data_IF_104642882149
#
_entry.id   IF_104642882149
#
_cell.length_a   1.000
_cell.length_b   1.000
_cell.length_c   1.000
_cell.angle_alpha   90.00
_cell.angle_beta   90.00
_cell.angle_gamma   90.00
#
_symmetry.space_group_name_H-M   'P 1'
#
loop_
_entity.id
_entity.type
_entity.pdbx_description
1 polymer ?
#
# COMPACT_ATOMS: atom_id res chain seq x y z
N UNK A 1 -15.23 11.19 8.07
CA UNK A 1 -14.07 11.17 8.11
C UNK A 1 -13.33 10.58 8.94
N UNK A 2 -11.83 10.13 9.20
CA UNK A 2 -11.35 9.20 9.80
C UNK A 2 -10.40 9.85 10.65
N UNK A 3 -10.81 9.10 11.60
CA UNK A 3 -10.93 9.68 13.24
C UNK A 3 -9.03 9.43 13.39
N UNK A 4 -8.62 10.43 14.13
CA UNK A 4 -7.15 10.82 14.18
C UNK A 4 -6.41 9.57 14.59
N UNK A 5 -6.88 9.03 15.71
CA UNK A 5 -6.78 7.72 16.27
C UNK A 5 -6.65 6.58 15.08
N UNK A 6 -7.67 6.57 14.39
CA UNK A 6 -8.04 5.60 13.26
C UNK A 6 -6.76 5.93 12.06
N UNK A 7 -6.86 7.06 12.12
CA UNK A 7 -5.50 7.59 10.73
C UNK A 7 -4.18 7.15 11.58
N UNK A 8 -3.80 7.16 12.77
CA UNK A 8 -2.85 6.89 13.68
C UNK A 8 -2.30 5.24 13.23
N UNK A 9 -3.50 4.71 13.63
CA UNK A 9 -3.15 3.09 13.71
C UNK A 9 -2.68 3.23 12.23
N UNK A 10 -3.41 3.19 11.09
CA UNK A 10 -3.51 2.91 9.69
C UNK A 10 -2.19 2.75 8.83
N UNK A 11 -1.50 3.99 9.52
CA UNK A 11 -0.23 4.22 9.10
C UNK A 11 1.24 3.43 10.07
N UNK A 12 0.36 3.04 11.14
CA UNK A 12 1.48 1.85 12.15
C UNK A 12 1.17 0.41 11.05
N UNK A 13 0.02 0.06 10.73
CA UNK A 13 -0.17 -0.65 10.28
C UNK A 13 0.39 -0.68 8.57
N UNK A 14 0.17 0.47 8.04
CA UNK A 14 1.03 0.15 6.67
C UNK A 14 2.57 0.16 6.92
N UNK A 15 3.12 1.07 7.86
CA UNK A 15 5.03 0.77 8.07
C UNK A 15 4.98 -0.29 8.67
N UNK A 16 4.26 -1.55 9.01
CA UNK A 16 4.52 -3.03 9.87
C UNK A 16 4.54 -3.60 8.34
N UNK A 17 3.66 -3.67 7.59
CA UNK A 17 3.48 -4.39 6.17
C UNK A 17 4.91 -4.15 5.34
N UNK A 18 5.58 -2.93 5.34
CA UNK A 18 6.27 -2.16 4.24
C UNK A 18 7.33 -2.75 4.96
N UNK A 19 7.57 -2.45 6.02
CA UNK A 19 8.84 -2.94 6.93
C UNK A 19 10.06 -4.33 6.49
N UNK A 20 10.95 -4.33 5.27
CA UNK A 20 11.52 -5.35 5.06
C UNK A 20 12.16 -6.56 6.60
N UNK A 21 12.76 -5.48 7.58
CA UNK A 21 13.21 -6.57 8.64
C UNK A 21 11.67 -6.96 9.15
N UNK A 22 11.86 -8.49 9.58
CA UNK A 22 10.22 -8.73 10.40
C UNK A 22 10.86 -9.30 11.71
N UNK A 23 12.48 -9.70 12.00
CA UNK A 23 13.03 -9.75 12.78
C UNK A 23 12.78 -9.13 14.29
N UNK A 24 13.35 -7.73 14.10
CA UNK A 24 13.55 -6.89 14.92
C UNK A 24 12.19 -6.40 15.54
N UNK A 25 11.93 -5.96 16.68
CA UNK A 25 10.79 -5.64 17.26
C UNK A 25 9.92 -4.59 16.59
N UNK A 26 9.00 -4.10 16.45
CA UNK A 26 8.15 -2.77 15.75
C UNK A 26 8.18 -1.88 16.64
N UNK A 27 8.06 -2.05 17.52
CA UNK A 27 8.26 -1.03 18.63
C UNK A 27 9.42 -0.15 19.21
N UNK A 28 10.71 -0.65 18.86
CA UNK A 28 12.07 -0.42 18.44
C UNK A 28 12.29 0.69 17.77
N UNK A 29 11.54 0.27 16.44
CA UNK A 29 12.08 1.07 14.89
C UNK A 29 11.91 2.48 15.03
N UNK A 30 12.86 3.05 14.68
CA UNK A 30 12.68 4.72 14.11
C UNK A 30 11.85 5.43 13.40
N UNK A 31 10.91 4.99 12.50
CA UNK A 31 9.84 4.91 12.05
C UNK A 31 8.80 5.19 12.64
N UNK A 32 8.22 3.65 13.71
CA UNK A 32 7.62 3.94 14.97
C UNK A 32 7.45 4.73 15.86
N UNK A 33 8.62 5.38 16.44
CA UNK A 33 9.04 6.12 17.12
C UNK A 33 8.96 7.78 16.74
N UNK A 34 9.43 7.87 15.53
CA UNK A 34 8.73 9.33 14.70
C UNK A 34 7.35 9.33 14.53
N UNK A 35 6.69 8.66 14.41
CA UNK A 35 5.11 8.65 14.06
C UNK A 35 4.63 8.65 15.45
N UNK A 36 5.18 8.19 16.54
CA UNK A 36 4.59 8.32 18.15
C UNK A 36 4.52 9.76 18.82
N UNK A 37 5.80 10.16 17.91
CA UNK A 37 6.28 11.09 18.87
C UNK A 37 5.85 12.60 17.73
N UNK A 38 5.48 12.84 16.66
CA UNK A 38 4.15 13.48 16.25
C UNK A 38 2.91 13.82 15.98
N UNK A 39 2.53 12.33 16.44
CA UNK A 39 0.98 12.29 17.01
C UNK A 39 0.90 12.56 18.21
N UNK A 40 2.04 12.74 19.17
CA UNK A 40 1.67 13.22 20.94
C UNK A 40 1.98 14.62 20.70
N UNK A 41 2.64 15.32 19.96
CA UNK A 41 3.47 16.39 20.10
C UNK A 41 2.20 17.44 19.10
N UNK A 42 1.28 16.97 18.09
CA UNK A 42 0.36 17.71 17.29
C UNK A 42 -0.96 17.25 18.66
N UNK A 43 -0.99 16.20 19.25
CA UNK A 43 -2.31 16.44 20.44
C UNK A 43 -1.88 17.60 21.70
N UNK A 44 -0.67 17.63 21.82
CA UNK A 44 -0.41 18.73 22.66
C UNK A 44 -0.31 20.09 22.42
N UNK A 45 -0.36 20.42 20.88
CA UNK A 45 -0.93 21.59 20.01
C UNK A 45 -2.09 22.38 20.18
N UNK A 46 -3.13 21.38 20.28
CA UNK A 46 -4.32 22.13 19.71
C UNK A 46 -4.62 23.38 20.79
N UNK A 47 -4.23 24.12 21.51
CA UNK A 47 -4.45 25.06 21.88
C UNK A 47 -4.21 26.59 21.36
N UNK A 48 -3.78 26.92 19.84
CA UNK A 48 -3.58 27.59 19.33
C UNK A 48 -3.82 27.51 18.12
N UNK A 49 -4.06 26.47 16.91
CA UNK A 49 -4.31 27.06 15.65
C UNK A 49 -5.42 25.61 15.01
N UNK A 50 -6.35 25.93 14.53
CA UNK A 50 -7.43 24.89 13.63
C UNK A 50 -6.78 24.59 12.41
N UNK A 51 -6.03 25.75 12.01
CA UNK A 51 -5.78 25.67 10.23
C UNK A 51 -4.23 24.47 10.47
N UNK A 52 -3.71 24.76 11.40
CA UNK A 52 -2.07 23.93 11.24
C UNK A 52 -2.42 22.09 11.68
N UNK A 53 -3.40 22.19 12.72
CA UNK A 53 -4.18 21.04 12.78
C UNK A 53 -4.46 20.16 11.76
N UNK A 54 -5.55 20.77 10.17
CA UNK A 54 -5.70 20.43 9.32
C UNK A 54 -5.08 20.04 7.95
N UNK A 55 -3.89 21.10 8.48
CA UNK A 55 -2.96 20.58 7.64
C UNK A 55 -1.98 19.35 7.70
N UNK A 56 -1.95 19.07 9.06
CA UNK A 56 -1.04 18.01 9.56
C UNK A 56 -1.79 16.60 9.77
N UNK A 57 -3.22 16.74 9.78
CA UNK A 57 -3.93 15.62 9.45
C UNK A 57 -3.66 14.79 8.28
N UNK A 58 -4.14 16.56 7.08
CA UNK A 58 -3.72 16.07 5.44
C UNK A 58 -2.21 15.40 5.12
N UNK A 59 -1.75 16.12 5.76
CA UNK A 59 -0.12 15.20 5.40
C UNK A 59 -0.20 13.92 6.05
N UNK A 60 -0.65 13.89 6.95
CA UNK A 60 -0.34 11.95 7.57
C UNK A 60 -1.00 11.51 6.76
N UNK A 61 -2.66 12.06 5.99
CA UNK A 61 -3.16 11.12 5.25
C UNK A 61 -2.54 10.91 4.16
N UNK A 62 -1.72 11.85 3.71
CA UNK A 62 -0.94 11.99 2.05
C UNK A 62 0.19 10.54 2.60
N UNK A 63 0.90 10.52 3.70
CA UNK A 63 1.81 9.59 3.75
C UNK A 63 0.86 7.99 3.82
N UNK A 64 -0.18 8.19 4.76
CA UNK A 64 -0.70 6.98 4.68
C UNK A 64 -1.16 6.53 3.12
N UNK A 65 -1.65 7.20 2.02
CA UNK A 65 -2.13 7.16 1.01
C UNK A 65 -0.61 6.38 0.13
N UNK A 66 0.52 7.20 0.43
CA UNK A 66 1.55 6.79 -0.38
C UNK A 66 2.12 5.24 -0.10
N UNK A 67 2.02 5.10 1.30
CA UNK A 67 2.25 3.80 2.10
C UNK A 67 1.36 2.86 1.13
N UNK A 68 0.32 2.73 1.39
CA UNK A 68 -0.63 1.73 0.37
C UNK A 68 -0.62 1.86 -0.65
N UNK A 69 0.15 2.68 -1.24
CA UNK A 69 0.06 2.66 -2.91
C UNK A 69 1.36 2.19 -3.52
N UNK A 70 2.06 2.23 -2.50
CA UNK A 70 3.65 1.10 -2.35
C UNK A 70 3.71 -0.19 -2.38
N UNK A 71 2.89 -0.61 -1.15
CA UNK A 71 2.24 -1.85 -0.96
C UNK A 71 1.27 -2.75 -2.52
N UNK A 72 0.50 -1.51 -2.86
CA UNK A 72 0.03 -2.25 -4.40
C UNK A 72 0.60 -2.32 -5.14
N UNK A 73 1.64 -1.23 -5.25
CA UNK A 73 2.54 -1.66 -6.69
C UNK A 73 3.62 -2.65 -6.37
N UNK A 74 4.36 -2.78 -5.22
CA UNK A 74 4.76 -4.47 -5.19
C UNK A 74 3.75 -5.54 -5.81
N UNK A 75 2.40 -5.52 -5.43
CA UNK A 75 1.76 -6.75 -5.90
C UNK A 75 1.72 -6.68 -7.36
N UNK A 76 0.72 -5.06 -7.88
CA UNK A 76 1.23 -5.07 -8.99
C UNK A 76 2.94 -5.65 -10.07
N UNK A 77 3.75 -4.98 -9.27
CA UNK A 77 5.14 -6.06 -9.72
C UNK A 77 5.24 -7.22 -9.82
N UNK A 78 5.31 -7.45 -8.58
CA UNK A 78 4.96 -9.18 -8.97
C UNK A 78 4.08 -9.76 -9.52
N UNK A 79 2.79 -9.08 -9.66
CA UNK A 79 1.79 -9.76 -10.55
C UNK A 79 2.73 -9.81 -11.94
N UNK A 80 2.75 -8.76 -12.43
CA UNK A 80 3.44 -8.42 -13.99
C UNK A 80 4.62 -8.24 -14.26
N UNK A 81 5.55 -8.66 -13.49
CA UNK A 81 7.10 -8.56 -13.51
C UNK A 81 7.47 -9.96 -14.90
N UNK A 82 8.21 -9.41 -15.84
CA UNK A 82 8.59 -10.26 -16.77
C UNK A 82 9.15 -11.59 -16.17
N UNK A 83 8.08 -12.58 -15.87
CA UNK A 83 8.60 -13.81 -16.15
C UNK A 83 8.11 -14.22 -17.30
N UNK A 84 8.52 -15.44 -17.96
CA UNK A 84 8.15 -15.72 -19.31
C UNK A 84 6.88 -16.60 -18.50
N UNK A 85 5.87 -15.93 -19.60
CA UNK A 85 3.93 -17.01 -18.75
C UNK A 85 3.76 -17.65 -20.24
N UNK A 86 3.18 -18.23 -19.96
CA UNK A 86 2.05 -18.44 -21.08
C UNK A 86 1.50 -17.83 -21.89
N UNK A 87 1.26 -18.08 -23.14
CA UNK A 87 0.24 -17.25 -24.11
C UNK A 87 -1.21 -17.59 -23.05
N UNK A 88 -1.93 -18.61 -22.85
CA UNK A 88 -2.63 -18.65 -21.85
C UNK A 88 -2.59 -18.17 -20.70
N UNK A 89 -1.73 -18.09 -19.71
CA UNK A 89 -1.51 -17.22 -18.57
C UNK A 89 -1.61 -15.55 -18.59
N UNK A 90 -0.91 -15.18 -19.82
CA UNK A 90 -0.82 -14.02 -20.34
C UNK A 90 -2.37 -13.46 -20.68
N UNK A 91 -2.98 -14.13 -21.29
CA UNK A 91 -4.05 -13.84 -21.69
C UNK A 91 -5.37 -14.21 -20.45
N UNK A 92 -5.19 -15.34 -19.67
CA UNK A 92 -6.17 -15.07 -18.21
C UNK A 92 -5.84 -13.91 -17.38
N UNK A 93 -4.33 -13.26 -17.34
CA UNK A 93 -3.44 -12.09 -16.37
C UNK A 93 -4.79 -10.78 -16.77
N UNK A 94 -5.19 -10.76 -18.30
CA UNK A 94 -5.52 -9.41 -18.74
C UNK A 94 -7.29 -9.56 -18.82
N UNK A 95 -7.87 -10.93 -18.60
CA UNK A 95 -9.36 -11.10 -18.87
C UNK A 95 -9.76 -11.71 -20.13
N UNK A 96 -8.83 -12.03 -20.76
CA UNK A 96 -8.57 -12.29 -22.12
C UNK A 96 -8.47 -14.07 -22.38
N UNK A 97 -9.37 -15.21 -22.81
CA UNK A 97 -9.58 -16.25 -22.72
C UNK A 97 -8.66 -16.57 -24.59
N UNK A 98 -7.89 -18.07 -25.04
CA UNK A 98 -7.61 -18.59 -26.24
C UNK A 98 -8.95 -18.69 -26.74
N UNK A 99 -8.93 -18.87 -28.18
CA UNK A 99 -9.67 -19.11 -28.82
C UNK A 99 -9.82 -20.64 -29.03
N UNK A 100 -10.68 -21.03 -28.73
CA UNK A 100 -10.88 -22.79 -28.83
C UNK A 100 -10.17 -23.06 -30.20
N UNK A 101 -9.34 -24.23 -30.36
CA UNK A 101 -8.82 -24.12 -32.04
C UNK A 101 -10.30 -25.25 -32.33
N UNK A 102 -10.77 -24.38 -32.92
CA UNK A 102 -11.85 -25.53 -33.96
C UNK A 102 -10.81 -26.08 -34.91
N UNK A 103 -11.44 -27.69 -34.22
CA UNK A 103 -10.74 -28.98 -35.26
C UNK A 103 -11.56 -28.95 -36.43
N UNK A 104 -10.68 -27.62 -37.43
CA UNK A 104 -11.40 -27.87 -38.86
C UNK A 104 -9.68 -27.93 -39.44
N UNK A 105 -9.15 -29.05 -38.90
CA UNK A 105 -7.51 -29.61 -39.81
C UNK A 105 -8.44 -29.95 -40.86
N UNK A 106 -8.99 -28.97 -42.32
CA UNK A 106 -9.29 -29.18 -43.68
C UNK A 106 -8.56 -30.86 -43.39
N UNK A 107 -8.41 -31.55 -44.54
CA UNK A 107 -8.09 -33.16 -45.44
C UNK A 107 -7.27 -31.95 -45.71
N UNK A 108 -6.40 -32.12 -46.28
CA UNK A 108 -5.17 -32.13 -47.35
C UNK A 108 -4.30 -32.53 -47.46
#
# INVERSE_FOLDING_TARGET
MTSRIQLFRSILRELRHNRKDKKAPFCYSPEMQYVISEFRNNHLTDAQRCSRENEKVHLAETYLNYLQNKRKLAELVELYKTKEKTIEEAAKMVGLALPKKDCHDQEG
#
